data_IF_881814457290
#
_entry.id   IF_881814457290
#
_cell.length_a   1.000
_cell.length_b   1.000
_cell.length_c   1.000
_cell.angle_alpha   90.00
_cell.angle_beta   90.00
_cell.angle_gamma   90.00
#
_symmetry.space_group_name_H-M   'P 1'
#
loop_
_entity.id
_entity.type
_entity.pdbx_description
1 polymer ?
#
# COMPACT_ATOMS: atom_id res chain seq x y z
N UNK A 1 -46.91 20.01 -74.91
CA UNK A 1 -46.98 19.81 -73.62
C UNK A 1 -45.87 18.96 -73.10
N UNK A 2 -45.34 19.83 -72.72
CA UNK A 2 -44.48 19.91 -71.01
C UNK A 2 -44.64 18.61 -70.15
N UNK A 3 -42.88 18.26 -70.05
CA UNK A 3 -42.68 17.38 -68.79
C UNK A 3 -41.50 18.04 -68.67
N UNK A 4 -40.86 18.44 -67.41
CA UNK A 4 -39.44 18.47 -67.34
C UNK A 4 -39.62 17.37 -66.18
N UNK A 5 -38.20 17.14 -66.35
CA UNK A 5 -37.06 16.17 -65.53
C UNK A 5 -36.88 16.63 -64.31
N UNK A 6 -37.05 16.24 -62.74
CA UNK A 6 -36.34 16.51 -61.98
C UNK A 6 -34.94 16.53 -61.62
N UNK A 7 -34.67 17.49 -60.58
CA UNK A 7 -33.00 17.17 -60.19
C UNK A 7 -32.43 16.70 -59.18
N UNK A 8 -31.65 15.01 -59.08
CA UNK A 8 -31.25 14.49 -58.38
C UNK A 8 -30.43 15.42 -57.37
N UNK A 9 -30.76 15.47 -55.84
CA UNK A 9 -29.75 16.07 -55.24
C UNK A 9 -28.78 15.20 -54.61
N UNK A 10 -27.45 15.34 -55.18
CA UNK A 10 -26.29 14.67 -54.64
C UNK A 10 -25.60 14.98 -52.78
N UNK A 11 -26.45 15.01 -52.00
CA UNK A 11 -26.01 15.07 -50.71
C UNK A 11 -24.87 14.58 -50.12
N UNK A 12 -23.77 15.08 -50.54
CA UNK A 12 -22.11 14.33 -50.20
C UNK A 12 -22.16 13.97 -49.06
N UNK A 13 -21.88 13.27 -48.15
CA UNK A 13 -21.28 12.72 -46.88
C UNK A 13 -20.63 13.45 -46.34
N UNK A 14 -21.49 14.19 -45.19
CA UNK A 14 -20.68 14.97 -44.25
C UNK A 14 -19.39 14.28 -43.80
N UNK A 15 -18.49 15.17 -43.84
CA UNK A 15 -16.88 14.80 -43.32
C UNK A 15 -17.10 14.36 -41.64
N UNK A 16 -17.33 13.11 -40.55
CA UNK A 16 -17.14 13.20 -39.45
C UNK A 16 -15.98 14.31 -38.88
N UNK A 17 -16.18 14.96 -37.73
CA UNK A 17 -14.88 15.68 -36.91
C UNK A 17 -13.86 14.77 -37.24
N UNK A 18 -12.76 15.46 -38.17
CA UNK A 18 -11.56 15.11 -37.53
C UNK A 18 -11.15 15.43 -36.16
N UNK A 19 -10.56 14.20 -35.62
CA UNK A 19 -10.38 14.47 -34.03
C UNK A 19 -8.64 14.72 -34.50
N UNK A 20 -7.77 15.66 -33.93
CA UNK A 20 -6.65 16.31 -33.93
C UNK A 20 -6.20 15.04 -33.37
N UNK A 21 -5.05 14.22 -33.96
CA UNK A 21 -4.47 13.24 -33.80
C UNK A 21 -3.84 13.28 -32.14
N UNK A 22 -3.85 13.05 -31.15
CA UNK A 22 -3.75 13.65 -30.05
C UNK A 22 -1.96 13.27 -30.08
N UNK A 23 -1.19 14.19 -29.97
CA UNK A 23 0.57 14.93 -29.72
C UNK A 23 1.04 13.34 -28.76
N UNK A 24 2.49 12.72 -28.97
CA UNK A 24 2.49 12.02 -28.38
C UNK A 24 2.82 12.49 -26.90
N UNK A 25 2.61 11.47 -25.99
CA UNK A 25 2.38 12.38 -24.60
C UNK A 25 4.09 11.47 -24.23
N UNK A 26 4.63 12.22 -22.73
CA UNK A 26 5.61 11.96 -22.75
C UNK A 26 5.16 12.06 -20.78
N UNK A 27 5.76 10.77 -20.57
CA UNK A 27 5.69 10.83 -18.53
C UNK A 27 7.05 10.63 -18.11
N UNK A 28 7.84 11.35 -17.63
CA UNK A 28 8.66 10.80 -16.48
C UNK A 28 8.23 9.99 -15.01
N UNK A 29 8.41 8.55 -15.13
CA UNK A 29 8.09 8.20 -13.56
C UNK A 29 9.69 8.11 -12.45
N UNK A 30 9.58 7.66 -11.57
CA UNK A 30 10.08 7.65 -10.17
C UNK A 30 9.90 7.02 -9.17
N UNK A 31 10.13 5.34 -9.39
CA UNK A 31 9.80 4.63 -8.10
C UNK A 31 10.99 3.85 -7.72
N UNK A 32 11.28 3.59 -6.32
CA UNK A 32 12.22 3.85 -5.65
C UNK A 32 12.65 1.79 -5.09
N UNK A 33 11.00 1.53 -4.58
CA UNK A 33 11.44 0.26 -4.04
C UNK A 33 10.02 -0.66 -5.11
N UNK A 34 10.00 -1.68 -4.42
CA UNK A 34 9.03 -2.96 -5.71
C UNK A 34 7.99 -2.81 -4.96
N UNK A 35 6.93 -2.07 -4.03
CA UNK A 35 5.56 -1.32 -4.00
C UNK A 35 5.11 -0.19 -5.47
N UNK A 36 6.28 0.22 -5.40
CA UNK A 36 6.32 1.65 -5.83
C UNK A 36 6.60 1.05 -7.80
N UNK A 37 6.99 0.25 -7.82
CA UNK A 37 7.29 -0.54 -8.83
C UNK A 37 6.04 -1.42 -9.59
N UNK A 38 5.26 -1.65 -8.37
CA UNK A 38 4.17 -2.67 -8.99
C UNK A 38 3.16 -1.35 -9.21
N UNK A 39 2.65 -0.17 -8.45
CA UNK A 39 1.92 1.36 -8.78
C UNK A 39 2.54 1.24 -10.00
N UNK A 40 3.83 1.75 -10.20
CA UNK A 40 4.29 2.16 -11.35
C UNK A 40 3.84 1.43 -12.52
N UNK A 41 3.90 -0.06 -12.60
CA UNK A 41 3.75 -0.49 -13.81
C UNK A 41 2.32 -0.70 -14.26
N UNK A 42 1.16 -0.70 -13.63
CA UNK A 42 0.03 -0.33 -13.46
C UNK A 42 -0.47 0.68 -14.19
N UNK A 43 -0.07 1.71 -13.97
CA UNK A 43 -0.10 3.44 -14.09
C UNK A 43 0.19 3.48 -15.57
N UNK A 44 1.69 2.97 -15.75
CA UNK A 44 2.24 2.84 -17.43
C UNK A 44 1.10 2.00 -18.02
N UNK A 45 0.53 1.00 -17.35
CA UNK A 45 -0.17 0.28 -18.65
C UNK A 45 -1.72 1.23 -18.46
N UNK A 46 -2.43 1.98 -17.85
CA UNK A 46 -3.78 2.37 -17.63
C UNK A 46 -3.49 3.71 -18.68
N UNK A 47 -2.40 4.38 -18.18
CA UNK A 47 -2.23 5.74 -19.44
C UNK A 47 -1.92 5.42 -20.85
N UNK A 48 -0.90 4.46 -21.38
CA UNK A 48 -0.56 3.84 -22.35
C UNK A 48 -2.05 3.15 -22.99
N UNK A 49 -3.49 2.71 -22.11
CA UNK A 49 -4.86 2.36 -23.04
C UNK A 49 -5.48 3.65 -23.21
N UNK A 50 -5.06 5.05 -22.70
CA UNK A 50 -5.48 6.28 -22.76
C UNK A 50 -4.43 7.02 -24.15
N UNK A 51 -3.13 6.99 -23.92
CA UNK A 51 -2.42 7.14 -24.85
C UNK A 51 -1.74 6.63 -25.44
N UNK A 52 -2.15 5.70 -26.18
CA UNK A 52 -1.70 4.68 -27.29
C UNK A 52 0.23 4.59 -27.39
N UNK A 53 0.63 6.08 -27.66
CA UNK A 53 1.65 6.23 -28.57
C UNK A 53 2.37 7.35 -27.21
N UNK A 54 2.23 7.03 -26.18
CA UNK A 54 2.43 7.51 -24.78
C UNK A 54 4.05 7.02 -24.88
N UNK A 55 4.85 7.48 -24.41
CA UNK A 55 6.44 7.12 -24.08
C UNK A 55 6.84 7.27 -22.51
N UNK A 56 6.77 6.50 -21.82
CA UNK A 56 7.23 6.45 -20.49
C UNK A 56 9.20 6.47 -20.23
N UNK A 57 9.24 7.47 -19.01
CA UNK A 57 10.89 7.32 -19.02
C UNK A 57 11.07 7.58 -17.45
N UNK A 58 12.41 6.85 -17.14
CA UNK A 58 12.44 7.47 -15.60
C UNK A 58 13.19 6.31 -14.57
N UNK A 59 12.97 6.30 -13.92
CA UNK A 59 13.79 4.99 -12.49
C UNK A 59 12.30 4.39 -12.46
N UNK A 60 12.67 2.80 -12.30
CA UNK A 60 11.36 1.70 -12.14
C UNK A 60 12.53 0.47 -12.21
N UNK A 61 11.54 -0.41 -11.64
CA UNK A 61 12.32 -2.01 -11.48
C UNK A 61 11.75 -2.38 -12.57
N UNK A 62 11.40 -4.16 -12.27
CA UNK A 62 11.47 -5.27 -13.53
C UNK A 62 9.70 -4.87 -14.32
N UNK A 63 9.18 -4.21 -13.29
CA UNK A 63 8.04 -4.62 -13.63
C UNK A 63 7.29 -3.17 -14.21
N UNK A 64 7.82 -2.11 -13.63
CA UNK A 64 7.40 -0.95 -14.64
C UNK A 64 8.53 -1.37 -16.36
N UNK A 65 9.79 -2.01 -16.54
CA UNK A 65 10.22 -2.41 -17.72
C UNK A 65 9.45 -3.03 -18.07
N UNK A 66 8.65 -4.33 -17.67
CA UNK A 66 7.64 -5.01 -18.29
C UNK A 66 6.57 -4.21 -19.19
N UNK A 67 5.74 -2.98 -18.41
CA UNK A 67 5.17 -2.42 -18.62
C UNK A 67 5.55 -1.00 -19.38
N UNK A 68 7.29 -1.43 -20.28
CA UNK A 68 7.38 -0.54 -21.02
C UNK A 68 8.12 0.97 -21.19
N UNK A 69 8.56 0.98 -19.26
CA UNK A 69 9.44 1.96 -19.17
C UNK A 69 10.66 1.97 -19.64
N UNK A 70 11.19 2.95 -20.43
CA UNK A 70 12.74 3.35 -20.68
C UNK A 70 13.52 3.95 -19.41
N UNK A 71 14.00 2.87 -19.08
CA UNK A 71 14.58 3.30 -17.47
C UNK A 71 16.09 4.03 -17.80
N UNK A 72 16.34 4.82 -16.97
CA UNK A 72 17.35 5.62 -17.03
C UNK A 72 18.38 5.02 -16.28
N UNK A 73 17.48 4.87 -14.84
CA UNK A 73 18.39 3.81 -13.71
C UNK A 73 17.13 2.66 -13.29
N UNK A 74 17.90 1.85 -12.52
CA UNK A 74 17.27 0.75 -11.72
C UNK A 74 16.56 1.01 -10.83
N UNK A 75 15.16 0.94 -9.83
CA UNK A 75 15.20 1.20 -8.84
C UNK A 75 15.77 0.94 -7.36
N UNK A 76 16.63 -0.15 -7.60
CA UNK A 76 17.64 -1.03 -6.29
C UNK A 76 18.54 0.66 -6.02
N UNK A 77 19.04 1.55 -7.18
CA UNK A 77 19.58 2.96 -6.99
C UNK A 77 19.25 3.69 -5.52
N UNK A 78 17.73 3.47 -5.84
CA UNK A 78 17.01 4.73 -5.04
C UNK A 78 16.78 3.49 -3.62
N UNK A 79 16.89 2.14 -3.54
CA UNK A 79 16.24 1.46 -2.43
C UNK A 79 17.74 1.33 -1.11
N UNK A 80 17.59 2.37 -0.15
CA UNK A 80 18.27 2.45 0.42
C UNK A 80 17.39 2.55 1.83
N UNK A 81 17.37 1.47 2.97
CA UNK A 81 17.05 1.48 4.03
C UNK A 81 17.52 1.95 4.98
N UNK A 82 17.18 3.04 5.97
CA UNK A 82 17.91 2.70 6.85
C UNK A 82 19.09 4.53 6.95
N UNK A 83 18.94 5.26 8.36
CA UNK A 83 20.09 6.04 8.29
C UNK A 83 21.42 5.73 8.09
N UNK A 84 21.63 4.42 8.74
CA UNK A 84 23.14 4.38 8.70
C UNK A 84 23.47 3.73 7.37
N UNK A 85 22.63 3.26 5.98
CA UNK A 85 23.12 2.86 5.15
C UNK A 85 22.96 3.94 3.83
N UNK A 86 21.93 5.24 4.13
CA UNK A 86 21.77 6.68 3.20
C UNK A 86 23.39 7.05 3.56
N UNK A 87 24.02 7.61 4.40
CA UNK A 87 25.16 8.13 4.26
C UNK A 87 26.43 8.42 3.64
N UNK A 88 26.79 7.12 3.38
CA UNK A 88 27.51 6.71 2.37
C UNK A 88 27.30 6.80 1.08
N UNK A 89 26.11 6.35 0.83
CA UNK A 89 25.36 6.85 -0.71
C UNK A 89 24.68 8.38 -1.07
N UNK A 90 25.15 8.52 0.29
CA UNK A 90 24.00 10.16 -0.05
C UNK A 90 24.65 11.46 -1.65
N UNK A 91 26.20 11.02 -1.58
CA UNK A 91 26.21 11.53 -2.71
C UNK A 91 26.00 10.82 -3.79
N UNK A 92 25.60 9.75 -4.19
CA UNK A 92 25.25 9.19 -5.37
C UNK A 92 23.57 9.63 -5.52
N UNK A 93 22.96 9.39 -4.56
CA UNK A 93 21.62 9.69 -4.67
C UNK A 93 21.57 11.28 -5.22
N UNK A 94 22.04 12.12 -4.56
CA UNK A 94 22.31 13.27 -4.89
C UNK A 94 22.30 13.77 -6.21
N UNK A 95 23.44 12.98 -6.54
CA UNK A 95 24.20 13.08 -8.41
C UNK A 95 23.07 12.66 -8.93
N UNK A 96 22.69 11.19 -8.58
CA UNK A 96 21.54 10.82 -9.37
C UNK A 96 19.90 11.85 -9.80
N UNK A 97 19.46 12.16 -8.66
CA UNK A 97 18.63 13.34 -8.90
C UNK A 97 18.96 14.54 -9.15
N UNK A 98 20.10 14.77 -9.36
CA UNK A 98 20.64 15.64 -10.22
C UNK A 98 20.21 15.77 -11.80
N UNK A 99 20.57 14.41 -12.48
CA UNK A 99 20.69 14.18 -13.55
C UNK A 99 19.38 13.49 -13.69
N UNK A 100 18.45 13.31 -12.88
CA UNK A 100 17.10 12.93 -13.29
C UNK A 100 16.65 14.23 -13.87
N UNK A 101 16.68 15.19 -12.75
CA UNK A 101 16.18 16.37 -12.51
C UNK A 101 16.59 16.99 -14.28
N UNK A 102 17.80 16.96 -15.00
CA UNK A 102 18.40 17.39 -16.09
C UNK A 102 17.78 17.26 -17.13
N UNK A 103 17.59 15.90 -17.08
CA UNK A 103 16.66 15.20 -18.41
C UNK A 103 15.74 15.52 -18.27
N UNK A 104 14.74 15.38 -17.58
CA UNK A 104 12.88 15.73 -17.50
C UNK A 104 13.25 17.20 -17.72
N UNK A 105 13.95 17.91 -17.28
CA UNK A 105 13.75 19.60 -17.75
C UNK A 105 13.83 19.60 -19.56
N UNK A 106 15.37 18.81 -19.96
CA UNK A 106 15.88 19.02 -21.30
C UNK A 106 14.38 18.20 -21.94
N UNK A 107 13.51 17.38 -21.59
CA UNK A 107 12.29 16.51 -22.30
C UNK A 107 11.11 17.04 -21.80
N UNK A 108 11.43 18.16 -21.12
CA UNK A 108 9.38 18.80 -20.88
C UNK A 108 8.96 17.75 -20.90
N UNK A 109 8.75 16.64 -20.32
CA UNK A 109 7.50 15.80 -19.98
C UNK A 109 6.30 16.53 -19.75
N UNK A 110 5.03 16.16 -20.22
CA UNK A 110 3.13 16.52 -19.86
C UNK A 110 3.32 16.24 -18.60
N UNK A 111 3.64 15.02 -17.98
CA UNK A 111 4.15 14.86 -16.24
C UNK A 111 5.10 14.35 -15.96
N UNK A 112 5.71 15.06 -14.77
CA UNK A 112 6.11 14.19 -13.67
C UNK A 112 5.72 13.57 -12.75
N UNK A 113 5.92 12.43 -12.45
CA UNK A 113 5.07 11.78 -11.40
C UNK A 113 5.94 10.70 -10.75
N UNK A 114 6.34 11.43 -8.92
CA UNK A 114 7.15 10.64 -8.31
C UNK A 114 5.95 9.61 -7.85
N UNK A 115 6.74 8.34 -7.44
CA UNK A 115 6.02 7.27 -6.87
C UNK A 115 6.77 6.77 -5.78
N UNK A 116 6.05 6.99 -4.10
CA UNK A 116 6.65 6.96 -3.00
C UNK A 116 7.72 7.42 -2.57
N UNK A 117 8.71 6.98 -2.05
CA UNK A 117 10.31 7.48 -1.62
C UNK A 117 10.18 8.93 -1.74
N UNK A 118 8.89 9.73 -0.77
CA UNK A 118 9.05 11.01 -0.57
C UNK A 118 10.34 12.14 -0.46
N UNK A 119 11.42 11.49 0.29
CA UNK A 119 13.13 11.89 0.83
C UNK A 119 13.46 12.00 -0.78
N UNK A 120 13.34 11.11 -1.67
CA UNK A 120 13.81 11.67 -3.19
C UNK A 120 13.11 12.47 -3.89
N UNK A 121 11.95 12.39 -3.83
CA UNK A 121 10.83 12.57 -4.96
C UNK A 121 10.67 13.99 -4.63
N UNK A 122 9.84 14.49 -3.35
CA UNK A 122 9.41 15.48 -2.96
C UNK A 122 10.10 16.48 -3.33
N UNK A 123 11.91 16.77 -3.23
CA UNK A 123 12.57 17.91 -3.62
C UNK A 123 12.57 17.96 -5.05
N UNK A 124 12.84 16.84 -5.66
CA UNK A 124 13.26 16.62 -7.50
C UNK A 124 11.40 17.11 -7.66
N UNK A 125 10.30 16.92 -7.74
CA UNK A 125 9.13 17.52 -7.71
C UNK A 125 8.60 18.64 -7.68
N UNK A 126 9.77 19.49 -6.65
CA UNK A 126 9.47 20.87 -5.79
C UNK A 126 9.80 21.83 -7.43
N UNK A 127 11.57 21.11 -7.66
CA UNK A 127 12.01 21.74 -8.59
C UNK A 127 11.24 21.69 -10.31
N UNK A 128 10.85 20.77 -10.46
CA UNK A 128 10.54 20.60 -11.72
C UNK A 128 9.15 21.15 -11.91
N UNK A 129 8.11 21.77 -10.77
CA UNK A 129 6.85 22.21 -10.20
C UNK A 129 7.36 23.61 -11.01
N UNK A 130 8.39 24.57 -10.37
CA UNK A 130 9.16 25.73 -10.49
C UNK A 130 9.85 26.06 -11.87
N UNK A 131 10.00 25.14 -12.43
CA UNK A 131 10.49 24.79 -13.84
C UNK A 131 9.10 25.02 -14.81
N UNK A 132 7.89 24.89 -14.75
CA UNK A 132 6.34 24.98 -15.21
C UNK A 132 5.93 23.14 -15.52
N UNK A 133 6.79 22.42 -15.30
CA UNK A 133 6.67 20.77 -15.74
C UNK A 133 5.23 20.25 -14.50
N UNK A 134 4.17 19.89 -14.93
CA UNK A 134 3.01 19.22 -13.86
C UNK A 134 3.58 18.33 -13.07
N UNK A 135 3.50 18.42 -11.94
CA UNK A 135 4.64 17.06 -11.26
C UNK A 135 2.80 16.68 -10.01
N UNK A 136 3.23 15.27 -10.17
CA UNK A 136 1.78 14.35 -9.81
C UNK A 136 2.86 13.55 -8.36
N UNK A 137 2.39 13.71 -6.98
CA UNK A 137 3.01 12.32 -6.08
C UNK A 137 1.76 11.36 -6.04
N UNK A 138 2.01 10.21 -6.21
CA UNK A 138 1.49 9.22 -6.14
C UNK A 138 1.91 8.36 -4.76
N UNK A 139 1.27 7.86 -3.81
CA UNK A 139 1.15 7.97 -2.59
C UNK A 139 1.49 8.77 -1.72
N UNK A 140 0.33 9.41 -1.17
CA UNK A 140 0.31 10.13 -0.21
C UNK A 140 0.88 9.91 1.07
N UNK A 141 2.40 10.34 1.47
CA UNK A 141 2.60 9.96 2.90
C UNK A 141 1.84 10.52 4.35
N UNK A 142 1.68 9.00 5.46
CA UNK A 142 0.86 9.00 6.09
C UNK A 142 0.64 10.45 7.09
N UNK A 143 0.16 11.46 6.10
CA UNK A 143 -0.03 12.61 7.11
C UNK A 143 -0.89 12.74 8.22
N UNK A 144 -1.87 11.61 7.71
CA UNK A 144 -3.08 11.50 9.22
C UNK A 144 -2.73 10.73 10.08
N UNK A 145 -1.42 10.09 10.17
CA UNK A 145 -0.68 9.49 11.56
C UNK A 145 0.22 10.53 12.24
N UNK A 146 0.88 11.32 11.52
CA UNK A 146 2.01 11.73 12.23
C UNK A 146 2.27 13.66 12.11
N UNK A 147 1.72 14.08 11.04
CA UNK A 147 1.80 15.87 10.72
C UNK A 147 1.07 16.03 9.48
N UNK A 148 0.20 16.49 10.05
CA UNK A 148 -0.67 16.87 9.03
C UNK A 148 -0.26 17.98 8.19
N UNK A 149 0.90 19.18 8.77
CA UNK A 149 1.34 20.15 8.27
C UNK A 149 2.55 19.71 7.13
N UNK A 150 2.49 18.47 6.87
CA UNK A 150 3.29 17.80 5.54
C UNK A 150 2.33 17.91 4.57
N UNK A 151 1.01 18.03 4.83
CA UNK A 151 0.15 18.45 3.18
C UNK A 151 0.17 19.72 2.51
N UNK A 152 0.44 20.79 3.34
CA UNK A 152 0.93 21.93 2.68
C UNK A 152 2.43 22.18 2.07
N UNK A 153 3.32 21.02 2.76
CA UNK A 153 4.70 20.76 1.92
C UNK A 153 4.51 20.19 1.29
N UNK A 154 3.91 19.54 0.70
CA UNK A 154 3.55 18.41 -0.48
C UNK A 154 3.10 19.29 -1.61
N UNK A 155 1.99 20.42 -1.26
CA UNK A 155 1.62 20.87 -1.92
C UNK A 155 2.54 21.88 -2.66
N UNK A 156 3.19 22.46 -2.10
CA UNK A 156 4.52 22.97 -3.12
C UNK A 156 5.38 22.11 -3.88
N UNK A 157 5.52 20.83 -3.67
CA UNK A 157 6.20 20.12 -4.47
C UNK A 157 5.44 19.08 -5.77
N UNK A 158 4.05 19.03 -5.13
CA UNK A 158 3.63 18.43 -6.31
C UNK A 158 2.55 19.22 -6.60
N UNK A 159 1.85 19.23 -7.70
CA UNK A 159 0.31 19.84 -8.41
C UNK A 159 -0.68 19.14 -8.24
N UNK A 160 -0.29 17.74 -8.14
CA UNK A 160 -1.54 16.43 -7.41
C UNK A 160 -1.27 15.61 -7.00
N UNK A 161 -1.83 15.29 -5.71
CA UNK A 161 -1.13 13.99 -4.96
C UNK A 161 -2.50 13.09 -5.31
N UNK A 162 -2.07 11.92 -5.59
CA UNK A 162 -2.41 10.64 -5.23
C UNK A 162 -3.08 9.70 -3.98
N UNK A 163 -3.74 9.17 -3.74
CA UNK A 163 -4.01 8.68 -2.57
C UNK A 163 -4.24 7.73 -2.15
N UNK A 164 -3.47 6.63 -1.30
CA UNK A 164 -4.39 5.20 -1.34
C UNK A 164 -5.50 5.10 -0.16
N UNK A 165 -5.84 6.15 0.27
CA UNK A 165 -6.92 6.40 1.53
C UNK A 165 -8.04 7.57 1.61
N UNK A 166 -9.36 6.71 1.66
CA UNK A 166 -10.50 7.98 1.31
C UNK A 166 -10.59 9.03 2.06
N UNK A 167 -9.90 9.24 2.99
CA UNK A 167 -9.45 9.88 4.41
C UNK A 167 -8.49 11.00 3.63
N UNK A 168 -7.90 11.04 3.17
CA UNK A 168 -5.77 12.02 2.91
C UNK A 168 -6.77 12.81 1.82
N UNK A 169 -7.81 13.04 0.85
CA UNK A 169 -8.02 13.95 0.27
C UNK A 169 -8.57 15.43 1.29
N UNK A 170 -9.21 14.26 2.11
CA UNK A 170 -10.13 16.03 2.84
C UNK A 170 -9.11 17.30 4.22
N UNK A 171 -8.01 15.87 4.07
CA UNK A 171 -6.84 16.62 4.84
C UNK A 171 -6.28 17.49 3.99
N UNK A 172 -5.83 16.86 2.64
CA UNK A 172 -5.30 18.03 1.57
C UNK A 172 -5.83 19.20 1.18
N UNK A 173 -7.20 19.15 1.08
CA UNK A 173 -7.83 20.14 0.69
C UNK A 173 -7.87 20.96 1.82
N UNK A 174 -7.45 21.00 3.35
CA UNK A 174 -7.81 22.05 3.76
C UNK A 174 -6.20 23.07 4.05
N UNK A 175 -5.40 22.20 3.16
CA UNK A 175 -4.26 23.46 2.33
C UNK A 175 -4.44 24.00 1.32
N UNK A 176 -5.43 24.03 0.53
CA UNK A 176 -5.37 23.89 -1.06
C UNK A 176 -4.75 23.13 -1.96
N UNK A 177 -4.31 22.30 -1.53
CA UNK A 177 -3.60 20.80 -2.64
C UNK A 177 -4.71 20.05 -3.01
N UNK A 178 -4.28 20.32 -4.64
CA UNK A 178 -5.49 19.13 -5.04
C UNK A 178 -4.79 17.45 -4.99
N UNK A 179 -6.20 16.91 -4.65
CA UNK A 179 -5.69 15.34 -4.40
C UNK A 179 -7.11 14.40 -4.23
N UNK A 180 -6.78 13.58 -4.75
CA UNK A 180 -7.49 12.49 -5.16
C UNK A 180 -7.73 10.75 -4.48
N UNK A 181 -8.12 10.36 -4.54
CA UNK A 181 -8.24 8.95 -3.95
C UNK A 181 -8.48 8.51 -5.24
N UNK A 182 -7.85 7.22 -5.52
CA UNK A 182 -7.88 6.41 -6.55
C UNK A 182 -7.46 5.01 -6.00
N UNK A 183 -8.30 4.40 -4.88
CA UNK A 183 -7.40 3.34 -4.14
C UNK A 183 -6.84 2.41 -4.34
N UNK A 184 -6.71 1.19 -2.91
CA UNK A 184 -5.59 0.84 -2.72
C UNK A 184 -4.59 -0.59 -3.72
N UNK A 185 -3.80 -0.52 -3.97
CA UNK A 185 -3.40 -1.86 -4.93
C UNK A 185 -3.77 -3.13 -4.53
N UNK A 186 -3.42 -3.36 -2.85
CA UNK A 186 -3.69 -4.37 -2.20
C UNK A 186 -5.05 -4.66 -1.95
N UNK A 187 -5.84 -4.03 -2.19
CA UNK A 187 -7.85 -4.21 -2.06
C UNK A 187 -8.25 -4.82 -3.92
N UNK A 188 -7.14 -4.40 -4.75
CA UNK A 188 -7.35 -4.88 -6.37
C UNK A 188 -6.84 -6.43 -6.05
N UNK A 189 -5.72 -6.88 -5.35
CA UNK A 189 -5.12 -7.64 -5.49
C UNK A 189 -5.90 -8.95 -4.73
N UNK A 190 -6.68 -8.69 -3.42
CA UNK A 190 -7.28 -9.71 -2.87
C UNK A 190 -8.49 -9.80 -3.28
N UNK A 191 -9.51 -10.97 -3.76
CA UNK A 191 -10.37 -11.59 -4.07
C UNK A 191 -11.69 -10.60 -2.79
N UNK A 192 -12.41 -10.35 -3.84
CA UNK A 192 -13.99 -9.74 -2.63
C UNK A 192 -14.35 -10.50 -2.03
N UNK A 193 -14.44 -11.93 -2.04
CA UNK A 193 -15.38 -13.07 -1.62
C UNK A 193 -13.96 -13.93 -1.48
N UNK A 194 -13.38 -14.52 -0.18
CA UNK A 194 -12.36 -14.77 0.18
C UNK A 194 -12.29 -16.52 0.63
N UNK A 195 -12.20 -17.77 -0.02
CA UNK A 195 -12.14 -19.05 0.67
C UNK A 195 -10.93 -19.64 1.59
N UNK A 196 -11.42 -20.66 2.72
CA UNK A 196 -11.07 -20.90 3.59
C UNK A 196 -10.16 -22.10 2.99
N UNK A 197 -11.15 -22.58 2.55
CA UNK A 197 -10.79 -24.35 1.93
C UNK A 197 -9.97 -24.72 1.30
N UNK A 198 -9.53 -23.73 0.58
CA UNK A 198 -8.27 -24.42 -0.99
C UNK A 198 -6.97 -23.89 0.10
N UNK A 199 -6.57 -22.74 0.56
CA UNK A 199 -5.69 -22.35 1.41
C UNK A 199 -5.24 -23.13 2.30
N UNK A 200 -6.21 -24.02 3.35
CA UNK A 200 -6.16 -25.45 4.29
C UNK A 200 -5.36 -25.93 3.59
N UNK A 201 -5.78 -26.87 2.51
CA UNK A 201 -5.23 -27.75 1.85
C UNK A 201 -4.05 -27.61 1.61
N UNK A 202 -3.85 -26.80 0.84
CA UNK A 202 -2.17 -26.21 0.43
C UNK A 202 -1.44 -26.51 1.61
N UNK A 203 -1.92 -25.70 2.75
CA UNK A 203 -0.63 -25.94 4.21
C UNK A 203 -1.11 -27.24 5.08
N UNK A 204 -1.47 -28.19 4.62
CA UNK A 204 -1.93 -29.34 5.03
C UNK A 204 -2.75 -28.97 6.52
N UNK A 205 -3.56 -27.76 6.90
CA UNK A 205 -4.62 -28.18 7.83
C UNK A 205 -5.78 -28.28 8.22
N UNK A 206 -6.03 -28.95 8.87
CA UNK A 206 -7.59 -29.81 9.15
C UNK A 206 -8.16 -28.84 8.98
N UNK A 207 -9.64 -29.23 7.84
CA UNK A 207 -10.90 -28.14 7.53
C UNK A 207 -11.44 -27.86 8.85
N UNK A 208 -11.58 -28.56 9.74
CA UNK A 208 -12.66 -27.98 10.75
C UNK A 208 -12.27 -27.95 11.61
N UNK A 209 -10.58 -27.72 12.16
CA UNK A 209 -10.11 -27.10 13.37
C UNK A 209 -9.75 -25.82 13.25
N UNK A 210 -9.79 -24.91 14.62
CA UNK A 210 -9.65 -23.70 14.72
C UNK A 210 -7.99 -23.17 14.20
N UNK A 211 -7.75 -22.04 13.06
CA UNK A 211 -6.28 -21.44 12.53
C UNK A 211 -6.39 -20.30 13.45
N UNK A 212 -4.84 -20.23 14.44
CA UNK A 212 -4.55 -18.76 14.57
C UNK A 212 -3.34 -18.75 13.92
N UNK A 213 -3.27 -17.68 12.97
CA UNK A 213 -2.42 -16.97 12.38
C UNK A 213 -1.31 -16.30 13.29
N UNK A 214 -0.19 -15.94 13.06
CA UNK A 214 0.80 -15.97 14.15
C UNK A 214 1.83 -14.97 13.58
N UNK A 215 1.68 -13.56 12.87
CA UNK A 215 2.78 -12.22 11.94
C UNK A 215 3.45 -11.47 13.14
N UNK A 216 4.28 -11.65 14.05
CA UNK A 216 4.97 -10.76 14.95
C UNK A 216 5.72 -9.89 13.95
N UNK A 217 6.27 -9.82 13.04
CA UNK A 217 6.31 -8.49 12.47
C UNK A 217 7.70 -9.58 11.45
N UNK A 218 8.12 -8.46 10.09
CA UNK A 218 8.79 -8.55 9.36
C UNK A 218 9.88 -8.59 9.26
N UNK A 219 10.85 -7.99 10.59
CA UNK A 219 11.96 -7.26 10.75
C UNK A 219 12.47 -8.09 11.69
N UNK A 220 13.82 -8.47 12.17
CA UNK A 220 14.20 -8.97 13.28
C UNK A 220 14.06 -8.41 14.48
N UNK A 221 13.86 -7.12 14.73
CA UNK A 221 13.96 -6.15 15.77
C UNK A 221 12.33 -5.96 16.37
N UNK A 222 11.56 -6.54 15.04
CA UNK A 222 9.48 -6.62 16.07
C UNK A 222 9.76 -8.13 16.23
N UNK A 223 10.11 -9.20 15.49
CA UNK A 223 10.34 -10.26 16.53
C UNK A 223 11.02 -10.54 17.83
N UNK A 224 12.33 -10.11 18.02
CA UNK A 224 12.67 -10.11 18.80
C UNK A 224 11.78 -9.32 20.38
N UNK A 225 11.05 -8.32 20.09
CA UNK A 225 9.99 -7.81 20.96
C UNK A 225 8.62 -8.40 21.15
N UNK A 226 7.93 -9.22 19.95
CA UNK A 226 6.85 -9.53 20.28
C UNK A 226 6.59 -11.35 19.99
N UNK A 227 8.02 -11.79 19.15
CA UNK A 227 7.89 -12.86 19.10
C UNK A 227 7.24 -14.37 20.27
N UNK A 228 8.51 -13.97 21.32
CA UNK A 228 7.98 -14.76 22.47
C UNK A 228 6.92 -14.67 23.14
N UNK A 229 5.90 -13.38 23.11
CA UNK A 229 4.62 -13.08 23.57
C UNK A 229 3.58 -13.63 22.83
N UNK A 230 3.67 -13.34 21.97
CA UNK A 230 3.19 -14.20 20.59
C UNK A 230 3.11 -16.06 21.11
N UNK A 231 4.11 -16.57 20.85
CA UNK A 231 4.20 -17.64 21.20
C UNK A 231 3.51 -18.31 22.57
N UNK A 232 3.83 -17.68 23.61
CA UNK A 232 3.49 -17.92 24.78
C UNK A 232 1.59 -17.63 24.97
N UNK A 233 0.75 -16.57 23.99
CA UNK A 233 0.13 -16.40 23.71
C UNK A 233 -0.92 -17.34 23.08
N UNK A 234 0.18 -18.47 21.85
CA UNK A 234 -0.46 -19.37 21.09
C UNK A 234 -0.27 -20.39 22.08
N UNK A 235 0.46 -20.77 23.06
CA UNK A 235 0.45 -22.10 24.11
C UNK A 235 -0.76 -21.71 24.90
N UNK A 236 -0.94 -20.96 25.71
CA UNK A 236 -1.88 -20.43 26.54
C UNK A 236 -2.86 -20.72 25.91
N UNK A 237 -3.56 -19.80 24.36
CA UNK A 237 -4.90 -20.69 23.24
C UNK A 237 -5.13 -22.30 23.03
N UNK A 238 -3.50 -22.86 22.57
CA UNK A 238 -3.52 -24.11 22.29
C UNK A 238 -4.27 -25.20 23.34
N UNK A 239 -3.92 -24.15 25.05
CA UNK A 239 -4.38 -25.25 26.28
C UNK A 239 -5.71 -25.60 26.34
N UNK A 240 -6.43 -24.08 26.23
CA UNK A 240 -7.94 -23.69 26.30
C UNK A 240 -8.82 -24.38 24.72
N UNK A 241 -7.58 -24.45 23.85
CA UNK A 241 -8.41 -25.28 22.39
C UNK A 241 -7.29 -26.13 22.13
N UNK A 242 -7.78 -27.65 22.51
CA UNK A 242 -6.83 -28.51 22.00
C UNK A 242 -6.63 -28.95 20.52
N UNK A 243 -7.81 -28.47 19.92
CA UNK A 243 -7.59 -28.99 18.25
C UNK A 243 -7.36 -27.56 17.88
N UNK A 244 -6.87 -26.56 18.13
CA UNK A 244 -5.72 -25.26 17.24
C UNK A 244 -5.12 -25.35 17.06
N UNK A 245 -4.98 -25.14 15.27
CA UNK A 245 -3.39 -24.80 14.38
C UNK A 245 -3.08 -23.57 14.34
N UNK A 246 -1.86 -23.33 14.34
CA UNK A 246 -0.93 -22.44 13.96
C UNK A 246 -0.03 -22.77 12.73
N UNK A 247 -0.30 -21.13 12.08
CA UNK A 247 0.51 -20.85 10.77
C UNK A 247 1.13 -19.58 11.20
N UNK A 248 2.48 -19.50 10.96
CA UNK A 248 3.42 -18.81 11.11
C UNK A 248 4.29 -18.21 10.20
N UNK A 249 4.00 -17.11 8.89
CA UNK A 249 4.64 -16.98 7.54
C UNK A 249 6.04 -15.93 8.15
N UNK A 250 7.44 -16.61 7.90
CA UNK A 250 8.54 -16.07 7.87
C UNK A 250 8.34 -15.13 6.94
N UNK A 251 8.40 -14.00 7.22
CA UNK A 251 9.08 -12.73 5.46
C UNK A 251 10.45 -13.11 5.41
N UNK A 252 11.67 -13.55 5.76
CA UNK A 252 12.97 -14.00 5.17
C UNK A 252 13.75 -15.02 6.17
N UNK A 253 14.40 -15.62 5.14
CA UNK A 253 15.14 -16.67 6.23
C UNK A 253 15.97 -15.83 7.75
N UNK A 254 16.15 -14.93 7.76
CA UNK A 254 16.78 -14.16 8.89
C UNK A 254 15.57 -14.47 10.18
N UNK A 255 13.85 -14.17 9.41
CA UNK A 255 13.11 -14.30 10.03
C UNK A 255 12.61 -15.42 10.45
N UNK A 256 12.76 -16.26 9.59
CA UNK A 256 12.49 -17.69 9.83
C UNK A 256 13.41 -18.36 10.92
N UNK A 257 14.99 -18.40 10.98
CA UNK A 257 15.78 -18.49 11.49
C UNK A 257 15.25 -17.89 13.04
N UNK A 258 14.85 -16.85 13.35
CA UNK A 258 14.67 -16.45 14.19
C UNK A 258 13.31 -16.86 15.13
N UNK A 259 12.63 -17.23 14.29
CA UNK A 259 11.25 -17.72 14.40
C UNK A 259 11.01 -19.11 14.91
N UNK A 260 12.19 -20.31 13.97
CA UNK A 260 12.25 -21.43 14.75
C UNK A 260 12.69 -21.58 16.11
N UNK A 261 13.95 -20.97 16.29
CA UNK A 261 14.26 -20.35 17.49
C UNK A 261 13.79 -20.43 18.80
N UNK A 262 12.43 -19.35 18.36
CA UNK A 262 11.39 -19.57 19.20
C UNK A 262 10.45 -20.69 19.79
N UNK A 263 10.56 -21.10 18.84
CA UNK A 263 9.39 -22.38 18.32
C UNK A 263 10.06 -23.60 18.99
N UNK A 264 11.60 -23.41 18.63
CA UNK A 264 12.37 -24.84 19.83
C UNK A 264 12.29 -24.67 21.02
N UNK A 265 12.11 -23.06 21.68
CA UNK A 265 12.03 -22.77 22.81
C UNK A 265 10.62 -23.41 23.54
N UNK A 266 9.66 -22.94 23.02
CA UNK A 266 8.21 -22.96 23.55
C UNK A 266 7.50 -24.53 24.00
N UNK A 267 8.12 -25.08 22.78
CA UNK A 267 7.95 -26.36 22.92
C UNK A 267 6.73 -27.02 22.53
N UNK A 268 5.79 -26.41 21.66
CA UNK A 268 4.33 -26.53 21.08
C UNK A 268 5.13 -27.91 20.32
N UNK A 269 3.74 -28.20 20.47
CA UNK A 269 3.31 -29.60 19.68
C UNK A 269 3.65 -29.80 17.98
N UNK A 270 4.80 -29.90 17.42
CA UNK A 270 5.15 -29.69 15.98
C UNK A 270 4.08 -30.14 15.07
N UNK A 271 3.15 -31.38 15.73
CA UNK A 271 2.23 -31.56 14.45
C UNK A 271 0.98 -30.21 14.33
N UNK A 272 0.86 -29.58 15.28
CA UNK A 272 0.16 -28.41 15.59
C UNK A 272 0.72 -26.89 15.30
N UNK A 273 1.13 -26.77 14.42
CA UNK A 273 1.84 -25.36 13.60
C UNK A 273 2.59 -25.92 12.33
N UNK A 274 2.74 -24.53 11.19
CA UNK A 274 3.15 -24.71 10.38
C UNK A 274 3.87 -23.18 10.24
N UNK A 275 5.50 -23.36 10.33
CA UNK A 275 6.03 -22.61 9.51
C UNK A 275 6.73 -22.25 8.67
N UNK A 276 6.10 -21.18 7.60
CA UNK A 276 6.32 -20.78 5.68
C UNK A 276 7.37 -20.39 5.86
N UNK A 277 8.25 -20.45 4.79
CA UNK A 277 8.62 -19.61 4.20
C UNK A 277 8.30 -18.73 3.04
N UNK A 278 7.82 -17.12 3.57
CA UNK A 278 7.14 -16.10 2.76
C UNK A 278 5.52 -16.64 3.03
N UNK A 279 4.78 -16.54 2.40
CA UNK A 279 3.56 -16.97 1.96
C UNK A 279 2.27 -16.58 3.22
N UNK A 280 2.72 -15.52 3.68
CA UNK A 280 1.64 -14.01 4.35
C UNK A 280 0.07 -14.53 3.79
N UNK A 281 -0.04 -14.59 2.72
CA UNK A 281 -0.96 -14.42 1.97
C UNK A 281 -2.01 -15.79 1.70
N UNK A 282 -1.31 -16.72 1.71
CA UNK A 282 -1.90 -18.22 1.91
C UNK A 282 -2.13 -18.28 3.74
N UNK A 283 -1.22 -17.98 4.56
CA UNK A 283 -1.95 -18.29 5.74
C UNK A 283 -2.69 -17.47 6.17
N UNK A 284 -3.11 -16.18 5.69
CA UNK A 284 -4.18 -15.46 6.30
C UNK A 284 -5.55 -15.75 5.61
N UNK A 285 -5.52 -16.07 4.53
CA UNK A 285 -6.35 -16.87 3.85
C UNK A 285 -6.99 -18.10 4.56
N UNK A 286 -5.71 -19.26 5.40
CA UNK A 286 -6.46 -20.06 5.99
C UNK A 286 -7.05 -20.20 7.20
N UNK A 287 -6.17 -19.11 7.76
CA UNK A 287 -6.73 -19.07 9.07
C UNK A 287 -7.85 -18.44 9.79
N UNK A 288 -8.96 -18.44 10.72
CA UNK A 288 -10.10 -17.79 11.35
C UNK A 288 -9.65 -16.86 12.25
N UNK A 289 -8.47 -15.99 12.92
CA UNK A 289 -7.81 -15.19 13.79
C UNK A 289 -6.84 -15.07 13.30
N UNK A 290 -6.27 -13.70 13.53
CA UNK A 290 -4.40 -12.72 12.91
C UNK A 290 -4.36 -12.35 14.47
N UNK A 291 -3.50 -12.74 14.56
CA UNK A 291 -2.16 -11.94 16.05
C UNK A 291 -1.23 -11.75 15.54
N UNK A 292 -0.95 -10.38 14.61
CA UNK A 292 -0.04 -9.44 14.02
C UNK A 292 0.52 -8.08 15.03
N UNK A 293 1.61 -8.41 14.29
CA UNK A 293 2.25 -6.62 14.68
C UNK A 293 2.14 -5.42 13.58
N UNK A 294 1.53 -4.57 14.29
CA UNK A 294 0.79 -3.41 13.52
C UNK A 294 1.67 -2.94 12.73
N UNK A 295 0.93 -3.51 11.11
CA UNK A 295 1.65 -2.39 9.99
C UNK A 295 0.66 -3.05 9.13
N UNK A 296 1.20 -2.95 7.72
CA UNK A 296 0.59 -3.47 6.26
C UNK A 296 -0.18 -4.83 6.23
N UNK A 297 0.05 -5.79 7.61
CA UNK A 297 -0.19 -7.17 7.56
C UNK A 297 -1.55 -7.03 8.14
N UNK A 298 -1.95 -5.70 8.97
CA UNK A 298 -3.39 -5.86 9.57
C UNK A 298 -4.15 -5.17 8.22
N UNK A 299 -3.82 -4.20 7.36
CA UNK A 299 -4.16 -4.36 6.20
C UNK A 299 -4.74 -5.20 5.57
N UNK A 300 -3.86 -6.36 4.90
CA UNK A 300 -3.90 -7.47 4.29
C UNK A 300 -5.02 -8.41 5.14
N UNK A 301 -4.93 -8.54 6.38
CA UNK A 301 -6.05 -9.35 7.35
C UNK A 301 -6.78 -8.81 7.01
N UNK A 302 -7.61 -7.49 6.97
CA UNK A 302 -8.36 -7.13 6.81
C UNK A 302 -9.05 -7.02 5.86
N UNK A 303 -8.43 -7.36 4.20
CA UNK A 303 -8.72 -7.49 2.74
C UNK A 303 -8.93 -9.33 2.96
N UNK A 304 -8.27 -9.75 3.83
CA UNK A 304 -8.84 -11.32 3.62
C UNK A 304 -9.63 -11.80 4.33
N UNK A 305 -10.43 -10.66 5.07
CA UNK A 305 -11.66 -10.85 5.84
C UNK A 305 -11.13 -11.89 6.94
N UNK A 306 -10.11 -11.64 7.37
CA UNK A 306 -9.80 -12.66 8.97
C UNK A 306 -9.94 -11.86 10.32
N UNK A 307 -10.54 -11.67 11.01
CA UNK A 307 -10.96 -11.22 12.54
C UNK A 307 -9.13 -11.29 12.26
N UNK A 308 -8.75 -10.27 13.56
CA UNK A 308 -7.45 -9.60 13.99
C UNK A 308 -7.65 -9.42 15.15
N UNK A 309 -6.15 -9.20 15.91
CA UNK A 309 -5.99 -8.62 17.07
C UNK A 309 -4.30 -7.89 16.42
N UNK A 310 -4.30 -6.92 16.77
CA UNK A 310 -3.28 -5.47 16.56
C UNK A 310 -2.22 -6.06 17.94
N UNK A 311 -0.98 -6.06 17.96
CA UNK A 311 0.06 -5.83 19.35
C UNK A 311 1.15 -4.92 18.72
N UNK A 312 1.83 -4.20 19.10
CA UNK A 312 2.61 -3.35 19.03
C UNK A 312 3.65 -3.19 20.17
N UNK A 313 4.81 -3.32 19.89
CA UNK A 313 5.93 -2.49 20.91
C UNK A 313 6.80 -1.86 20.37
N UNK A 314 6.83 -0.64 20.36
CA UNK A 314 8.58 0.36 19.90
C UNK A 314 9.49 0.22 20.87
N UNK A 315 10.91 0.39 20.90
CA UNK A 315 12.12 0.60 21.63
C UNK A 315 11.38 1.37 23.05
N UNK A 316 11.32 1.27 24.06
CA UNK A 316 11.08 1.96 25.21
C UNK A 316 11.64 3.35 25.28
N UNK A 317 12.71 3.78 24.88
CA UNK A 317 13.21 5.10 24.78
C UNK A 317 12.55 5.93 23.46
N UNK A 318 12.62 4.85 22.40
CA UNK A 318 11.58 5.81 20.96
C UNK A 318 10.42 5.96 21.74
N UNK A 319 9.48 5.51 22.21
CA UNK A 319 8.20 5.54 23.13
C UNK A 319 8.17 6.85 23.77
N UNK A 320 9.18 7.23 25.36
CA UNK A 320 9.29 7.82 26.07
C UNK A 320 9.23 9.29 24.89
N UNK A 321 9.68 9.32 24.09
CA UNK A 321 10.41 10.55 23.44
C UNK A 321 9.21 10.94 22.34
N UNK A 322 8.40 9.81 21.54
CA UNK A 322 7.27 10.42 21.33
C UNK A 322 6.21 10.67 22.04
N UNK A 323 6.10 9.89 23.18
CA UNK A 323 5.14 10.68 24.60
C UNK A 323 5.39 11.90 24.53
N UNK A 324 6.73 11.93 24.95
CA UNK A 324 7.11 13.25 25.64
C UNK A 324 6.83 14.88 24.77
N UNK A 325 7.43 14.40 23.01
CA UNK A 325 7.18 15.50 21.78
C UNK A 325 5.60 15.46 21.49
N UNK A 326 4.35 14.30 22.49
CA UNK A 326 3.27 14.49 21.60
C UNK A 326 3.14 14.20 20.26
N UNK A 327 3.69 13.69 19.93
CA UNK A 327 3.90 13.32 18.55
C UNK A 327 2.68 12.27 18.21
N UNK A 328 2.10 11.57 18.99
CA UNK A 328 1.29 11.08 18.34
C UNK A 328 -0.20 11.45 18.79
N UNK A 329 -0.90 11.91 17.36
CA UNK A 329 -2.40 12.51 17.87
C UNK A 329 -3.60 11.90 17.42
N UNK A 330 -3.38 10.62 17.45
CA UNK A 330 -4.25 9.60 17.19
C UNK A 330 -4.52 8.37 18.37
N UNK A 331 -6.20 8.13 18.32
CA UNK A 331 -5.99 7.19 19.86
C UNK A 331 -5.90 5.41 19.24
N UNK A 332 -6.16 5.72 17.77
CA UNK A 332 -6.11 4.30 16.56
C UNK A 332 -4.37 4.48 15.76
N UNK A 333 -4.21 3.08 16.06
CA UNK A 333 -2.86 3.12 15.79
C UNK A 333 -2.95 1.66 14.01
N UNK A 334 -4.01 0.59 14.15
CA UNK A 334 -3.88 0.00 13.10
C UNK A 334 -4.80 0.92 11.95
N UNK A 335 -5.05 0.21 10.78
CA UNK A 335 -5.25 1.01 9.50
C UNK A 335 -7.06 0.36 9.51
N UNK A 336 -7.20 -0.74 10.16
CA UNK A 336 -8.72 -1.14 9.99
C UNK A 336 -9.39 -0.49 10.80
N UNK A 337 -9.25 0.38 12.26
CA UNK A 337 -9.52 1.22 13.00
C UNK A 337 -9.43 2.04 12.56
N UNK A 338 -8.26 2.96 11.69
CA UNK A 338 -8.37 3.65 10.95
C UNK A 338 -9.56 4.26 9.50
N UNK A 339 -9.80 3.22 9.20
CA UNK A 339 -10.65 3.52 8.13
C UNK A 339 -12.07 2.91 9.01
N UNK A 340 -12.19 2.34 9.66
CA UNK A 340 -13.25 2.37 9.90
C UNK A 340 -13.88 3.46 11.06
N UNK A 341 -13.17 4.59 11.38
CA UNK A 341 -13.18 5.90 12.40
C UNK A 341 -13.59 5.46 13.60
N UNK A 342 -13.42 4.08 14.01
CA UNK A 342 -13.93 3.62 15.62
C UNK A 342 -12.95 2.48 15.93
N UNK A 343 -12.90 2.12 17.04
CA UNK A 343 -12.54 0.59 17.69
C UNK A 343 -13.36 -0.31 17.35
N UNK A 344 -12.21 -0.97 16.17
CA UNK A 344 -12.87 -2.20 15.21
C UNK A 344 -12.44 -3.78 15.64
N UNK A 345 -11.43 -3.11 15.56
CA UNK A 345 -10.71 -4.19 16.47
C UNK A 345 -9.52 -4.12 17.01
N UNK A 346 -9.17 -5.13 18.59
CA UNK A 346 -8.53 -4.68 19.41
C UNK A 346 -6.92 -4.60 19.05
N UNK A 347 -6.27 -3.24 19.96
CA UNK A 347 -5.36 -2.86 19.65
C UNK A 347 -4.26 -2.85 21.27
N UNK A 348 -3.31 -4.00 21.46
CA UNK A 348 -3.00 -4.15 22.53
C UNK A 348 -1.15 -3.61 22.36
N UNK A 349 -1.51 -2.18 22.81
CA UNK A 349 -0.09 -1.39 22.50
C UNK A 349 0.83 -1.21 23.53
N UNK A 350 2.16 -1.50 24.02
CA UNK A 350 2.88 -1.02 24.53
C UNK A 350 2.79 -1.63 26.09
N UNK A 351 2.54 -1.07 27.26
CA UNK A 351 2.15 -2.07 28.64
C UNK A 351 1.00 -2.72 28.43
N UNK A 352 -0.13 -2.43 27.47
CA UNK A 352 -1.84 -3.22 27.34
C UNK A 352 -1.12 -4.60 26.58
N UNK A 353 0.30 -4.22 25.96
CA UNK A 353 0.16 -6.06 25.37
C UNK A 353 1.21 -6.82 25.99
N UNK A 354 0.11 -7.39 26.83
CA UNK A 354 0.48 -8.57 28.05
C UNK A 354 0.58 -9.70 27.53
N UNK A 355 1.07 -10.93 27.62
CA UNK A 355 0.60 -12.43 27.43
C UNK A 355 -0.73 -12.61 27.23
N UNK A 356 -1.62 -12.50 28.91
CA UNK A 356 -3.23 -12.60 29.72
C UNK A 356 -4.24 -11.52 28.09
N UNK A 357 -3.78 -10.37 28.43
CA UNK A 357 -4.41 -9.53 27.25
C UNK A 357 -4.12 -10.23 25.83
N UNK A 358 -3.41 -10.54 25.00
CA UNK A 358 -3.12 -10.97 24.07
C UNK A 358 -4.06 -12.36 23.94
N UNK A 359 -3.93 -13.24 25.20
CA UNK A 359 -4.36 -14.47 24.79
C UNK A 359 -5.93 -14.10 25.19
N UNK A 360 -6.62 -13.55 26.17
CA UNK A 360 -7.99 -13.00 25.86
C UNK A 360 -8.57 -12.80 24.82
N UNK A 361 -7.82 -12.08 24.08
CA UNK A 361 -8.44 -10.96 23.03
C UNK A 361 -8.77 -12.43 21.96
N UNK A 362 -7.27 -13.44 21.70
CA UNK A 362 -7.79 -14.26 20.66
C UNK A 362 -8.90 -15.06 20.63
N UNK A 363 -8.54 -15.67 22.12
CA UNK A 363 -9.77 -16.43 22.56
C UNK A 363 -10.89 -15.98 22.71
N UNK A 364 -11.39 -14.85 22.78
CA UNK A 364 -12.79 -13.90 22.27
C UNK A 364 -12.88 -13.74 21.04
N UNK A 365 -12.21 -14.14 20.36
CA UNK A 365 -12.46 -13.91 18.86
C UNK A 365 -12.46 -15.74 18.30
N UNK A 366 -11.53 -16.55 18.55
CA UNK A 366 -11.93 -18.04 18.47
C UNK A 366 -13.38 -18.82 18.63
N UNK A 367 -13.36 -18.07 19.89
CA UNK A 367 -14.48 -18.57 20.66
C UNK A 367 -16.29 -17.89 20.11
N UNK A 368 -16.35 -16.77 19.96
CA UNK A 368 -17.22 -15.85 19.69
C UNK A 368 -17.37 -15.99 18.04
N UNK A 369 -18.15 -16.26 17.30
CA UNK A 369 -18.56 -16.26 15.90
C UNK A 369 -19.27 -14.68 15.85
N UNK A 370 -19.79 -14.16 16.88
CA UNK A 370 -20.57 -12.93 16.20
C UNK A 370 -19.84 -11.43 16.49
N UNK A 371 -18.78 -11.94 17.60
CA UNK A 371 -17.56 -10.73 17.45
C UNK A 371 -17.01 -11.02 16.58
N UNK A 372 -16.62 -12.03 15.64
CA UNK A 372 -15.96 -12.40 14.34
C UNK A 372 -16.62 -11.62 12.91
N UNK A 373 -17.91 -11.87 13.05
CA UNK A 373 -18.88 -11.47 12.18
C UNK A 373 -19.20 -9.92 12.24
N UNK A 374 -18.93 -9.36 13.31
CA UNK A 374 -18.95 -7.67 13.05
C UNK A 374 -17.92 -7.33 12.65
N UNK A 375 -16.38 -7.47 12.76
CA UNK A 375 -15.17 -7.27 12.37
C UNK A 375 -15.40 -7.69 10.85
N UNK A 376 -15.62 -8.88 9.73
CA UNK A 376 -15.56 -9.52 8.79
C UNK A 376 -16.69 -8.62 8.10
N UNK A 377 -18.08 -8.28 8.25
CA UNK A 377 -18.99 -7.29 7.74
C UNK A 377 -18.37 -5.85 7.17
N UNK A 378 -17.73 -5.27 8.12
CA UNK A 378 -17.03 -3.77 8.23
C UNK A 378 -15.65 -3.84 7.08
N UNK A 379 -14.51 -5.14 7.67
CA UNK A 379 -14.10 -5.77 6.50
C UNK A 379 -13.81 -5.89 4.97
N UNK A 380 -15.18 -6.13 4.40
CA UNK A 380 -16.09 -6.17 3.44
C UNK A 380 -16.06 -4.77 3.10
N UNK A 381 -16.98 -4.01 4.05
CA UNK A 381 -17.48 -2.62 3.67
C UNK A 381 -16.35 -2.01 3.28
N UNK A 382 -15.38 -2.26 3.64
CA UNK A 382 -13.82 -1.08 3.77
C UNK A 382 -12.90 -1.78 2.93
N UNK A 383 -12.99 -3.03 2.38
CA UNK A 383 -12.33 -3.60 0.84
C UNK A 383 -13.50 -2.95 -0.09
N UNK A 384 -14.56 -2.57 0.01
CA UNK A 384 -14.98 -2.34 -1.53
C UNK A 384 -15.20 -1.19 -1.51
N UNK A 385 -14.62 0.15 -0.23
CA UNK A 385 -14.44 0.88 -0.57
C UNK A 385 -13.33 1.50 -0.47
N UNK A 386 -11.91 0.40 -0.90
CA UNK A 386 -10.60 0.62 -0.99
C UNK A 386 -10.32 0.07 -1.99
N UNK A 387 -11.27 -1.04 -2.78
CA UNK A 387 -11.22 -1.22 -4.14
C UNK A 387 -11.90 -0.61 -5.62
N UNK A 388 -10.86 0.18 -6.30
CA UNK A 388 -11.28 1.28 -6.97
C UNK A 388 -10.75 1.46 -8.28
N UNK A 389 -9.80 0.20 -9.31
CA UNK A 389 -8.92 -0.04 -10.27
C UNK A 389 -7.79 1.04 -10.26
N UNK A 390 -7.23 1.26 -8.98
CA UNK A 390 -6.29 1.84 -8.41
C UNK A 390 -5.49 2.98 -9.65
N UNK A 391 -5.08 1.87 -10.34
CA UNK A 391 -4.51 2.36 -11.66
C UNK A 391 -5.26 3.16 -13.22
N UNK A 392 -6.39 2.95 -12.86
CA UNK A 392 -7.23 3.38 -13.87
C UNK A 392 -7.89 4.96 -13.33
N UNK A 393 -7.47 4.72 -11.62
CA UNK A 393 -8.49 6.46 -11.08
C UNK A 393 -7.02 7.20 -11.32
N UNK A 394 -5.99 6.53 -11.32
CA UNK A 394 -4.79 7.12 -11.37
C UNK A 394 -4.82 7.82 -12.56
N UNK A 395 -4.55 7.39 -13.79
CA UNK A 395 -4.64 7.51 -14.99
C UNK A 395 -5.49 8.82 -15.26
N UNK A 396 -6.36 8.45 -15.10
CA UNK A 396 -7.92 9.40 -15.37
C UNK A 396 -7.57 10.94 -14.70
N UNK A 397 -7.03 10.90 -13.32
CA UNK A 397 -6.84 11.70 -12.58
C UNK A 397 -5.72 12.85 -12.92
N UNK A 398 -4.47 12.12 -13.64
CA UNK A 398 -3.33 12.63 -14.33
C UNK A 398 -3.81 13.06 -15.80
N UNK A 399 -5.35 12.42 -16.41
CA UNK A 399 -5.05 13.35 -17.54
C UNK A 399 -5.94 14.45 -17.37
N UNK A 400 -7.37 14.42 -16.35
CA UNK A 400 -7.61 15.68 -16.18
C UNK A 400 -6.74 16.89 -15.50
N UNK A 401 -5.66 16.47 -14.83
CA UNK A 401 -4.58 17.25 -14.50
C UNK A 401 -3.99 17.97 -15.42
N UNK A 402 -3.44 17.26 -16.73
CA UNK A 402 -2.84 17.53 -17.98
C UNK A 402 -3.21 18.26 -18.98
N UNK A 403 -4.74 18.00 -19.31
CA UNK A 403 -5.77 18.16 -19.91
C UNK A 403 -6.32 19.93 -19.70
N UNK A 404 -6.12 19.88 -18.36
CA UNK A 404 -6.73 21.63 -17.63
C UNK A 404 -6.19 22.54 -17.88
N UNK A 405 -6.22 23.52 -18.67
CA UNK A 405 -5.51 24.49 -18.75
C UNK A 405 -4.34 24.85 -17.60
N UNK A 406 -3.68 25.41 -17.66
CA UNK A 406 -2.72 25.92 -16.48
C UNK A 406 -3.18 26.47 -15.62
N UNK A 407 -3.53 27.02 -14.75
CA UNK A 407 -4.18 27.94 -13.95
C UNK A 407 -3.13 28.77 -13.81
N UNK A 408 -3.24 30.45 -13.39
CA UNK A 408 -2.51 31.64 -13.05
C UNK A 408 -1.66 31.08 -11.91
N UNK A 409 0.21 31.20 -12.54
CA UNK A 409 0.70 31.14 -11.84
C UNK A 409 0.87 31.59 -10.26
#
# INVERSE_FOLDING_TARGET
>A
MSAHPGSADHSSPSAAPHVPARASRLFVLVAGEASGDLLGAGLIEALRRRYPQARFCGVGGPRMLAAGLEAWYPAERLSVMGLVEVLPRLVELLRLRGDVRRRSLALHPDAFIGIDAPDFNLGLERKLKAAGIRTVHYVSPSVWAWREGRAARLGRSADLVLCLFPMEPAIYARYGVAAHFVGHPLADAFPLVTERAPARAALGLAADAPVLALLPGSRLGEIARLGSDFLATAAQAMASMPNLQLVIPAANAECRSALQALLDAAALPAARWRLLDGDAHTALLACDVVLLASGTAALEAMLAKRPLVVAYRIAPWTYRLVRWLRLMRTDRYSLPNILAGRALVPELMQEACTVPALTRAVLDLLGDASARSVQVQEFERLHRLLHGGGSEAAAAAIAERIESPAGPA
#
